data_IF_792884725361
#
_entry.id   IF_792884725361
#
_cell.length_a   1.000
_cell.length_b   1.000
_cell.length_c   1.000
_cell.angle_alpha   90.00
_cell.angle_beta   90.00
_cell.angle_gamma   90.00
#
_symmetry.space_group_name_H-M   'P 1'
#
loop_
_entity.id
_entity.type
_entity.pdbx_description
1 polymer ?
#
# COMPACT_ATOMS: atom_id res chain seq x y z
N UNK A 1 21.51 -7.94 17.13
CA UNK A 1 20.71 -8.93 17.56
C UNK A 1 20.21 -9.44 16.55
N UNK A 2 20.59 -11.19 16.78
CA UNK A 2 20.81 -11.90 15.15
C UNK A 2 19.56 -12.27 14.64
N UNK A 3 19.40 -12.49 13.61
CA UNK A 3 17.86 -12.77 13.38
C UNK A 3 16.50 -11.81 12.91
N UNK A 4 16.76 -11.12 13.38
CA UNK A 4 15.44 -10.14 13.09
C UNK A 4 15.07 -9.98 11.59
N UNK A 5 13.63 -10.20 11.32
CA UNK A 5 12.72 -10.53 9.95
C UNK A 5 12.53 -9.26 9.54
N UNK A 6 11.42 -8.63 10.67
CA UNK A 6 10.79 -7.20 10.02
C UNK A 6 10.88 -6.38 11.04
N UNK A 7 10.59 -5.23 11.19
CA UNK A 7 10.81 -3.95 11.59
C UNK A 7 9.88 -2.91 11.60
N UNK A 8 8.50 -2.65 12.16
CA UNK A 8 8.20 -1.19 12.04
C UNK A 8 8.24 -0.61 13.17
N UNK A 9 8.41 1.00 12.83
CA UNK A 9 8.84 1.84 13.60
C UNK A 9 7.15 2.85 13.50
N UNK A 10 6.95 3.47 15.00
CA UNK A 10 5.92 4.23 14.56
C UNK A 10 6.10 5.12 15.51
N UNK A 11 5.93 7.16 15.76
CA UNK A 11 5.84 7.83 16.22
C UNK A 11 4.70 8.59 16.57
N UNK A 12 4.02 8.87 17.73
CA UNK A 12 2.84 9.95 17.66
C UNK A 12 3.13 10.73 18.87
N UNK A 13 2.66 11.83 19.33
CA UNK A 13 3.16 12.62 20.07
C UNK A 13 1.93 12.38 21.33
N UNK A 14 1.20 11.72 20.82
CA UNK A 14 0.55 11.04 21.90
C UNK A 14 0.49 9.69 22.49
N UNK A 15 0.91 9.12 21.13
CA UNK A 15 1.54 7.27 21.48
C UNK A 15 3.06 7.21 22.36
N UNK A 16 3.93 7.94 21.95
CA UNK A 16 5.25 8.00 22.02
C UNK A 16 5.52 7.07 21.53
N UNK A 17 6.98 6.40 21.33
CA UNK A 17 7.42 5.64 20.39
C UNK A 17 7.22 4.07 20.82
N UNK A 18 6.53 3.93 19.63
CA UNK A 18 6.11 2.15 19.08
C UNK A 18 7.37 1.38 18.28
N UNK A 19 7.53 0.13 18.22
CA UNK A 19 7.80 -0.73 17.64
C UNK A 19 7.52 -2.10 17.67
N UNK A 20 7.45 -2.92 16.68
CA UNK A 20 6.66 -4.00 15.99
C UNK A 20 8.00 -4.71 15.86
N UNK A 21 8.73 -5.69 16.32
CA UNK A 21 9.72 -6.15 15.62
C UNK A 21 9.10 -7.85 15.71
N UNK A 22 9.47 -8.80 14.69
CA UNK A 22 9.99 -10.75 14.11
C UNK A 22 11.10 -11.08 14.29
N UNK A 23 11.61 -11.65 15.37
CA UNK A 23 12.91 -12.40 15.60
C UNK A 23 12.57 -13.49 15.28
N UNK A 24 14.18 -14.39 14.64
CA UNK A 24 13.70 -15.72 14.20
C UNK A 24 15.42 -16.42 14.79
N UNK A 25 15.46 -17.67 15.42
CA UNK A 25 16.57 -18.35 15.50
C UNK A 25 16.48 -19.42 15.74
N UNK A 26 16.63 -19.87 14.41
CA UNK A 26 16.70 -21.47 14.26
C UNK A 26 15.35 -21.65 14.18
N UNK A 27 14.60 -22.87 15.09
CA UNK A 27 13.23 -23.26 15.08
C UNK A 27 12.49 -22.44 15.78
N UNK A 28 13.33 -21.45 16.57
CA UNK A 28 12.78 -20.24 17.55
C UNK A 28 11.98 -19.25 16.92
N UNK A 29 10.51 -18.90 17.05
CA UNK A 29 10.24 -17.50 16.58
C UNK A 29 9.26 -16.65 17.72
N UNK A 30 9.59 -15.47 17.82
CA UNK A 30 9.31 -14.25 18.11
C UNK A 30 8.49 -13.57 17.94
N UNK A 31 7.37 -12.33 18.43
CA UNK A 31 7.11 -11.24 17.48
C UNK A 31 7.06 -10.69 19.02
N UNK A 32 7.80 -8.86 19.29
CA UNK A 32 8.10 -8.31 20.26
C UNK A 32 7.18 -6.99 19.91
N UNK A 33 6.01 -6.36 20.76
CA UNK A 33 5.35 -4.81 20.80
C UNK A 33 6.09 -4.11 21.36
N UNK A 34 6.80 -3.21 21.37
CA UNK A 34 6.90 -1.92 23.00
C UNK A 34 6.23 -0.74 21.93
N UNK A 35 5.12 0.08 23.03
CA UNK A 35 4.45 1.02 22.80
C UNK A 35 4.69 2.07 23.81
N UNK A 36 4.71 3.41 23.66
CA UNK A 36 4.79 4.25 24.68
C UNK A 36 6.35 4.80 24.85
N UNK A 37 7.06 4.64 24.23
CA UNK A 37 8.76 4.34 24.88
C UNK A 37 9.06 6.15 24.73
N UNK A 38 9.65 6.48 25.74
CA UNK A 38 9.56 8.32 25.57
C UNK A 38 10.81 8.85 24.87
N UNK A 39 11.75 7.64 23.77
CA UNK A 39 12.63 7.91 22.85
C UNK A 39 12.58 6.66 21.90
N UNK A 40 13.16 7.01 20.96
CA UNK A 40 13.63 6.06 20.18
C UNK A 40 14.37 4.82 20.96
N UNK A 41 15.75 5.35 21.00
CA UNK A 41 16.52 4.79 21.67
C UNK A 41 16.08 3.36 23.51
N UNK A 42 15.05 4.70 24.04
CA UNK A 42 14.56 3.75 25.31
C UNK A 42 13.58 2.28 25.06
N UNK A 43 13.14 2.89 23.84
CA UNK A 43 12.32 1.45 22.96
C UNK A 43 13.00 0.44 22.60
N UNK A 44 14.17 0.95 21.81
CA UNK A 44 14.92 0.42 21.11
C UNK A 44 15.72 -1.10 21.90
N UNK A 45 16.03 -0.37 23.27
CA UNK A 45 16.69 -1.03 24.59
C UNK A 45 15.19 -2.06 25.51
N UNK A 46 14.33 -1.43 25.31
CA UNK A 46 13.55 -2.30 25.69
C UNK A 46 13.01 -3.45 25.06
N UNK A 47 12.73 -3.02 23.46
CA UNK A 47 12.87 -4.46 22.50
C UNK A 47 14.16 -5.18 22.82
N UNK A 48 15.46 -4.93 22.65
CA UNK A 48 16.16 -5.50 22.87
C UNK A 48 15.83 -6.60 24.28
N UNK A 49 15.30 -5.84 25.15
CA UNK A 49 15.41 -6.85 26.66
C UNK A 49 14.40 -8.28 26.35
N UNK A 50 13.55 -7.57 26.20
CA UNK A 50 12.12 -8.56 25.63
C UNK A 50 12.63 -9.72 24.96
N UNK A 51 13.25 -9.49 23.70
CA UNK A 51 14.01 -10.60 22.52
C UNK A 51 15.18 -11.15 23.70
N UNK A 52 15.65 -10.68 24.69
CA UNK A 52 16.81 -11.43 25.10
C UNK A 52 16.22 -12.14 25.90
N UNK A 53 15.33 -11.86 26.71
CA UNK A 53 14.54 -12.61 27.53
C UNK A 53 13.66 -13.43 27.08
N UNK A 54 12.92 -13.46 26.10
CA UNK A 54 12.23 -14.72 25.96
C UNK A 54 12.14 -15.22 24.14
N UNK A 55 13.07 -14.64 23.84
CA UNK A 55 13.63 -15.74 22.92
C UNK A 55 13.98 -17.16 23.11
N UNK A 56 14.85 -17.58 24.39
CA UNK A 56 15.18 -18.57 24.41
C UNK A 56 14.35 -19.43 25.28
N UNK A 57 13.11 -18.53 25.70
CA UNK A 57 11.90 -19.59 25.92
C UNK A 57 10.52 -19.52 24.99
N UNK A 58 10.66 -19.39 23.58
CA UNK A 58 9.55 -19.42 23.01
C UNK A 58 10.07 -20.74 22.90
N UNK A 59 8.79 -21.21 22.19
CA UNK A 59 8.78 -22.61 21.90
C UNK A 59 9.46 -23.06 20.46
N UNK A 60 9.70 -24.49 20.15
CA UNK A 60 10.46 -24.72 19.05
C UNK A 60 9.64 -25.51 18.32
N UNK A 61 8.12 -25.79 18.78
CA UNK A 61 7.05 -26.45 18.12
C UNK A 61 6.68 -25.54 17.08
N UNK A 62 6.85 -25.37 16.01
CA UNK A 62 6.13 -25.09 15.02
C UNK A 62 4.85 -25.46 14.01
N UNK A 63 3.76 -25.32 14.37
CA UNK A 63 2.20 -26.22 13.76
C UNK A 63 1.38 -25.96 14.79
N UNK A 64 1.07 -25.32 15.71
CA UNK A 64 -0.13 -24.78 16.77
C UNK A 64 -0.09 -23.85 16.63
N UNK A 65 -2.01 -22.72 16.98
CA UNK A 65 -2.03 -21.88 17.12
C UNK A 65 -1.49 -20.90 17.95
N UNK A 66 -0.82 -19.73 17.65
CA UNK A 66 0.12 -18.63 18.57
C UNK A 66 -0.77 -17.82 19.46
N UNK A 67 -0.92 -18.27 20.52
CA UNK A 67 -1.70 -17.32 21.71
C UNK A 67 -0.36 -16.70 22.31
N UNK A 68 -0.69 -14.81 22.59
CA UNK A 68 -0.05 -13.96 22.85
C UNK A 68 -0.86 -14.41 24.37
N UNK A 69 0.02 -14.69 25.52
CA UNK A 69 -0.91 -14.73 26.77
C UNK A 69 0.10 -13.16 27.50
N UNK A 70 -0.83 -12.35 27.75
CA UNK A 70 -0.28 -10.99 29.05
C UNK A 70 -0.14 -11.84 30.12
N UNK A 71 0.92 -11.82 31.00
CA UNK A 71 1.02 -12.17 32.08
C UNK A 71 -0.08 -11.62 33.35
N UNK A 72 -0.97 -12.49 33.89
CA UNK A 72 -1.94 -12.63 34.79
C UNK A 72 -1.74 -11.77 36.00
N UNK A 73 -1.06 -10.64 36.06
CA UNK A 73 -0.89 -9.78 37.69
C UNK A 73 -1.37 -8.40 37.39
N UNK A 74 -2.22 -8.42 36.18
CA UNK A 74 -2.80 -7.15 35.81
C UNK A 74 -3.67 -6.57 37.03
N UNK A 75 -3.76 -5.76 37.81
CA UNK A 75 -4.95 -5.24 38.45
C UNK A 75 -6.41 -5.38 37.78
N UNK A 76 -6.10 -4.46 36.64
CA UNK A 76 -7.38 -4.35 35.89
C UNK A 76 -7.92 -5.45 35.28
N UNK A 77 -7.42 -6.65 35.09
CA UNK A 77 -7.88 -7.86 34.53
C UNK A 77 -8.69 -9.14 35.55
N UNK A 78 -7.35 -8.79 36.88
CA UNK A 78 -8.41 -8.94 37.70
C UNK A 78 -9.83 -8.36 38.34
N UNK A 79 -10.17 -6.96 38.14
CA UNK A 79 -11.04 -6.16 38.68
C UNK A 79 -12.02 -6.67 37.05
N UNK A 80 -11.46 -6.96 35.73
CA UNK A 80 -12.38 -6.84 34.50
C UNK A 80 -13.23 -8.42 34.77
N UNK A 81 -12.49 -9.69 35.22
CA UNK A 81 -13.07 -10.66 35.65
C UNK A 81 -14.08 -11.06 36.40
N UNK A 82 -14.22 -9.76 37.88
CA UNK A 82 -15.16 -9.77 38.61
C UNK A 82 -16.49 -9.13 38.20
N UNK A 83 -15.85 -8.07 37.43
CA UNK A 83 -17.23 -6.78 36.95
C UNK A 83 -17.80 -7.59 35.67
N UNK A 84 -17.40 -8.42 34.65
CA UNK A 84 -18.14 -8.02 33.44
C UNK A 84 -19.54 -9.52 34.02
N UNK A 85 -20.28 -9.42 33.24
CA UNK A 85 -21.70 -10.26 33.78
C UNK A 85 -20.68 -11.52 32.57
N UNK A 86 -22.18 -12.74 33.55
CA UNK A 86 -21.47 -13.71 33.02
C UNK A 86 -22.63 -14.19 31.72
N UNK A 87 -23.63 -13.60 31.95
CA UNK A 87 -24.77 -14.03 30.97
C UNK A 87 -25.10 -12.49 30.62
N UNK A 88 -26.11 -11.94 29.55
CA UNK A 88 -26.70 -11.24 28.87
C UNK A 88 -25.83 -9.76 28.74
N UNK A 89 -24.46 -10.01 27.79
CA UNK A 89 -23.43 -9.19 27.37
C UNK A 89 -24.54 -8.25 26.30
N UNK A 90 -24.75 -6.92 26.24
CA UNK A 90 -25.36 -6.25 25.37
C UNK A 90 -25.04 -6.58 23.36
N UNK A 91 -25.36 -7.82 23.05
CA UNK A 91 -25.69 -8.03 21.36
C UNK A 91 -26.20 -7.32 20.82
N UNK A 92 -26.05 -6.21 19.79
CA UNK A 92 -26.60 -5.75 19.00
C UNK A 92 -27.57 -6.92 18.19
N UNK A 93 -29.08 -6.61 18.84
CA UNK A 93 -29.38 -7.52 18.35
C UNK A 93 -30.38 -7.68 16.71
N UNK A 94 -29.83 -6.44 15.84
CA UNK A 94 -29.99 -6.39 14.17
C UNK A 94 -28.87 -7.02 13.51
N UNK A 95 -28.97 -8.34 13.38
CA UNK A 95 -28.44 -9.31 12.12
C UNK A 95 -29.01 -8.48 10.78
N UNK A 96 -28.10 -7.98 10.03
CA UNK A 96 -28.39 -7.21 8.21
C UNK A 96 -28.79 -8.31 7.81
N UNK A 97 -30.38 -7.92 7.22
CA UNK A 97 -30.55 -8.87 6.10
C UNK A 97 -30.17 -8.14 5.07
N UNK A 98 -29.74 -9.48 3.95
CA UNK A 98 -29.57 -9.02 2.91
C UNK A 98 -30.61 -9.51 2.16
N UNK A 99 -31.67 -8.34 1.66
CA UNK A 99 -33.04 -8.49 0.75
C UNK A 99 -31.87 -9.62 -0.74
N UNK A 100 -32.91 -11.04 -0.68
CA UNK A 100 -32.65 -11.21 -1.40
C UNK A 100 -33.63 -10.97 -3.02
N UNK A 101 -33.55 -10.32 -4.18
CA UNK A 101 -33.96 -10.16 -5.56
C UNK A 101 -33.43 -10.83 -5.73
N UNK A 102 -34.50 -11.83 -6.46
CA UNK A 102 -34.58 -13.06 -7.46
C UNK A 102 -33.89 -12.49 -8.92
N UNK A 103 -33.52 -13.64 -9.75
CA UNK A 103 -34.02 -13.83 -11.22
C UNK A 103 -33.51 -12.49 -12.37
N UNK A 104 -32.60 -12.79 -13.06
CA UNK A 104 -32.61 -13.78 -14.55
C UNK A 104 -31.28 -13.46 -15.28
N UNK A 105 -30.40 -13.98 -16.02
CA UNK A 105 -30.72 -15.24 -17.10
C UNK A 105 -29.62 -15.83 -17.55
N UNK A 106 -29.39 -16.83 -17.78
CA UNK A 106 -27.89 -17.93 -18.30
C UNK A 106 -28.06 -17.50 -19.99
N UNK A 107 -26.81 -17.08 -20.42
CA UNK A 107 -26.47 -17.54 -21.76
C UNK A 107 -24.68 -17.53 -21.12
N UNK A 108 -24.20 -18.88 -21.53
CA UNK A 108 -23.66 -19.80 -22.49
C UNK A 108 -22.66 -19.31 -23.77
N UNK A 109 -21.93 -19.95 -24.30
CA UNK A 109 -21.00 -20.02 -25.57
C UNK A 109 -19.62 -20.03 -25.38
N UNK A 110 -18.55 -20.04 -25.10
CA UNK A 110 -17.26 -21.02 -25.56
C UNK A 110 -16.91 -20.40 -26.58
N UNK A 111 -15.41 -21.07 -26.73
CA UNK A 111 -14.25 -21.28 -27.72
C UNK A 111 -13.79 -20.07 -28.27
N UNK A 112 -12.21 -19.61 -27.91
CA UNK A 112 -11.47 -20.91 -28.13
C UNK A 112 -10.19 -20.48 -27.84
N UNK A 113 -9.26 -22.04 -27.91
CA UNK A 113 -7.65 -21.65 -27.55
C UNK A 113 -6.98 -21.09 -29.10
N UNK A 114 -5.46 -21.16 -28.70
CA UNK A 114 -4.30 -20.83 -29.50
C UNK A 114 -3.51 -19.24 -29.33
N UNK A 115 -2.57 -19.12 -29.71
CA UNK A 115 -1.21 -20.01 -29.41
C UNK A 115 0.10 -19.27 -29.15
N UNK A 116 0.79 -19.73 -28.70
CA UNK A 116 2.25 -19.93 -28.59
C UNK A 116 3.04 -18.95 -29.25
N UNK A 117 3.66 -17.85 -29.04
CA UNK A 117 5.41 -18.05 -28.86
C UNK A 117 6.62 -17.83 -28.08
N UNK A 118 7.54 -18.45 -28.04
CA UNK A 118 8.32 -17.91 -26.95
C UNK A 118 9.86 -17.48 -28.02
N UNK A 119 11.04 -16.74 -26.72
CA UNK A 119 12.17 -16.93 -26.79
C UNK A 119 12.86 -15.45 -28.12
N UNK A 120 14.34 -15.03 -27.60
CA UNK A 120 15.05 -15.13 -26.75
C UNK A 120 16.06 -14.44 -26.56
N UNK A 121 16.99 -13.93 -25.69
CA UNK A 121 17.88 -13.49 -25.33
C UNK A 121 19.00 -13.24 -26.47
N UNK A 122 19.80 -12.53 -26.03
CA UNK A 122 21.71 -12.70 -26.38
C UNK A 122 22.02 -10.74 -25.99
N UNK A 123 22.64 -10.97 -25.33
CA UNK A 123 24.10 -10.28 -25.31
C UNK A 123 24.93 -10.22 -25.77
N UNK A 124 25.96 -9.46 -26.01
CA UNK A 124 27.29 -9.47 -25.38
C UNK A 124 28.40 -8.40 -25.39
N UNK A 125 28.64 -8.26 -24.16
CA UNK A 125 29.93 -7.80 -23.54
C UNK A 125 31.15 -7.13 -24.22
N UNK A 126 31.48 -5.90 -24.08
CA UNK A 126 32.74 -5.80 -23.61
C UNK A 126 33.93 -5.19 -24.86
N UNK A 127 34.40 -3.61 -24.25
CA UNK A 127 35.83 -3.41 -23.96
C UNK A 127 36.27 -2.13 -24.59
N UNK A 128 36.66 -1.26 -23.40
CA UNK A 128 37.63 -0.21 -23.38
C UNK A 128 38.16 0.74 -24.19
N UNK A 129 38.32 2.15 -23.92
CA UNK A 129 39.14 2.58 -23.35
C UNK A 129 39.57 3.91 -23.37
N UNK A 130 39.58 4.73 -22.30
CA UNK A 130 40.12 6.22 -21.53
C UNK A 130 41.21 7.14 -22.24
N UNK A 131 40.54 7.97 -22.86
CA UNK A 131 41.70 9.67 -22.93
C UNK A 131 40.58 10.72 -22.53
N UNK A 132 41.51 11.96 -21.55
CA UNK A 132 41.12 12.93 -21.38
C UNK A 132 41.84 14.08 -22.52
N UNK A 133 41.29 15.04 -23.00
CA UNK A 133 41.87 16.44 -22.58
C UNK A 133 41.90 17.10 -23.60
N UNK A 134 41.52 18.21 -22.71
CA UNK A 134 41.88 19.99 -23.30
C UNK A 134 41.14 20.39 -24.75
N UNK A 135 40.66 22.01 -24.07
CA UNK A 135 39.62 22.74 -24.19
C UNK A 135 40.56 23.74 -25.55
N UNK A 136 39.84 24.92 -26.08
CA UNK A 136 39.96 26.17 -26.31
C UNK A 136 40.09 26.24 -27.94
N UNK A 137 38.92 26.52 -28.71
CA UNK A 137 38.95 27.95 -29.08
C UNK A 137 37.84 28.49 -30.18
N UNK A 138 37.06 29.44 -29.48
CA UNK A 138 36.32 30.34 -30.70
C UNK A 138 37.36 31.51 -31.28
N UNK A 139 36.80 32.00 -32.49
CA UNK A 139 35.57 32.51 -32.60
C UNK A 139 35.19 32.86 -34.29
N UNK A 140 33.60 33.43 -34.68
CA UNK A 140 33.01 34.53 -35.62
C UNK A 140 33.00 33.83 -36.82
N UNK A 141 31.58 34.04 -36.90
CA UNK A 141 30.89 34.43 -37.82
C UNK A 141 31.07 34.17 -39.64
N UNK A 142 30.27 34.06 -40.28
CA UNK A 142 29.73 34.49 -41.42
C UNK A 142 28.38 33.56 -42.01
N UNK A 143 27.08 33.95 -42.42
CA UNK A 143 25.73 33.90 -43.06
C UNK A 143 26.29 32.67 -44.09
N UNK A 144 24.94 31.62 -44.70
CA UNK A 144 24.17 31.27 -45.55
C UNK A 144 23.32 30.57 -45.41
N UNK A 145 22.19 30.50 -45.80
CA UNK A 145 21.08 29.81 -45.93
C UNK A 145 21.48 28.58 -46.54
N UNK A 146 20.41 27.54 -46.62
CA UNK A 146 19.75 26.53 -47.04
C UNK A 146 19.01 26.18 -46.66
N UNK A 147 17.80 25.99 -47.41
CA UNK A 147 16.41 24.67 -46.82
C UNK A 147 16.57 23.57 -47.24
N UNK A 148 16.68 22.61 -46.21
CA UNK A 148 15.72 21.55 -46.18
C UNK A 148 15.95 20.40 -45.37
N UNK A 149 14.71 20.22 -44.60
CA UNK A 149 14.26 18.97 -44.23
C UNK A 149 14.95 18.26 -43.09
N UNK A 150 14.65 18.62 -41.95
CA UNK A 150 14.33 17.74 -40.93
C UNK A 150 12.84 17.68 -40.13
N UNK A 151 12.29 16.88 -40.64
CA UNK A 151 10.65 16.86 -40.43
C UNK A 151 10.99 16.28 -38.71
N UNK A 152 10.98 16.84 -37.80
CA UNK A 152 10.89 16.81 -36.25
C UNK A 152 9.68 15.87 -36.43
N UNK A 153 9.51 14.53 -35.91
CA UNK A 153 8.41 13.93 -35.36
C UNK A 153 7.36 15.30 -34.69
N UNK A 154 6.54 15.83 -35.29
CA UNK A 154 5.37 16.55 -34.26
C UNK A 154 5.55 16.06 -32.57
N UNK A 155 5.71 16.96 -32.04
CA UNK A 155 5.08 16.58 -30.67
C UNK A 155 3.91 15.90 -30.41
N UNK A 156 3.53 14.78 -30.45
CA UNK A 156 2.11 14.06 -30.22
C UNK A 156 1.48 14.97 -28.69
N UNK A 157 0.32 15.10 -29.50
CA UNK A 157 -0.49 15.85 -28.17
C UNK A 157 -0.03 15.85 -27.02
N UNK A 158 0.08 16.86 -25.90
CA UNK A 158 0.05 16.40 -24.86
C UNK A 158 -1.05 15.85 -24.22
N UNK A 159 -1.13 14.07 -24.13
CA UNK A 159 -1.91 13.49 -23.57
C UNK A 159 -1.78 13.88 -21.51
N UNK A 160 -2.30 14.01 -21.53
CA UNK A 160 -2.55 14.69 -19.63
C UNK A 160 -2.48 13.40 -19.01
N UNK A 161 -1.76 12.32 -19.41
CA UNK A 161 -1.56 11.46 -18.92
C UNK A 161 -0.38 11.91 -17.35
N UNK A 162 -0.91 12.24 -16.49
CA UNK A 162 -0.21 12.61 -15.23
C UNK A 162 0.98 11.22 -15.24
N UNK A 163 2.45 11.19 -15.95
CA UNK A 163 3.32 10.07 -15.72
C UNK A 163 3.52 9.97 -13.46
N UNK A 164 3.58 8.88 -13.21
CA UNK A 164 3.95 8.37 -12.50
C UNK A 164 4.52 9.12 -11.15
N UNK A 165 3.95 10.33 -11.37
CA UNK A 165 4.00 11.31 -9.70
C UNK A 165 3.18 10.69 -8.85
N UNK A 166 3.04 9.49 -8.56
CA UNK A 166 1.72 9.19 -7.18
C UNK A 166 1.82 10.70 -5.97
N UNK A 167 0.78 11.30 -5.91
CA UNK A 167 0.44 12.24 -4.94
C UNK A 167 0.95 11.94 -3.86
N UNK A 168 1.72 12.10 -3.24
CA UNK A 168 2.40 12.07 -1.61
C UNK A 168 1.76 12.84 -0.67
N UNK A 169 1.57 11.78 0.17
CA UNK A 169 0.24 12.18 1.15
C UNK A 169 -0.46 11.94 1.22
N UNK A 170 -2.23 12.18 1.65
CA UNK A 170 -2.97 11.33 2.01
C UNK A 170 -4.38 10.66 0.45
N UNK A 171 -3.95 9.80 0.09
CA UNK A 171 -5.00 9.27 -0.65
C UNK A 171 -6.52 8.09 -0.49
N UNK A 172 -7.34 8.33 -1.20
CA UNK A 172 -8.31 7.29 -0.70
C UNK A 172 -8.45 6.37 -2.05
N UNK A 173 -8.73 4.81 -1.23
CA UNK A 173 -8.52 3.71 -2.18
C UNK A 173 -10.45 3.44 -2.44
N UNK A 174 -10.71 3.36 -3.61
CA UNK A 174 -12.13 3.13 -4.22
C UNK A 174 -12.62 1.99 -4.35
N UNK A 175 -11.47 1.29 -5.12
CA UNK A 175 -11.53 -0.37 -6.28
C UNK A 175 -10.05 -0.64 -6.06
N UNK A 176 -10.15 -1.83 -6.75
CA UNK A 176 -8.90 -2.85 -6.95
C UNK A 176 -9.41 -3.90 -7.69
N UNK A 177 -9.24 -3.74 -9.00
CA UNK A 177 -9.51 -4.65 -10.37
C UNK A 177 -8.38 -5.35 -10.73
N UNK A 178 -8.76 -6.44 -11.36
CA UNK A 178 -7.45 -7.35 -11.78
C UNK A 178 -7.37 -6.41 -13.46
N UNK A 179 -8.29 -5.87 -14.07
CA UNK A 179 -8.09 -5.13 -15.04
C UNK A 179 -8.16 -3.45 -14.75
N UNK A 180 -7.40 -2.81 -15.33
CA UNK A 180 -7.06 -1.91 -15.49
C UNK A 180 -8.34 -0.35 -16.24
N UNK A 181 -8.69 -0.91 -17.25
CA UNK A 181 -10.14 -0.80 -17.59
C UNK A 181 -11.49 -0.11 -16.51
N UNK A 182 -11.43 -1.64 -15.67
CA UNK A 182 -12.15 -1.62 -14.61
C UNK A 182 -12.01 -0.52 -13.64
N UNK A 183 -10.95 -0.18 -13.20
CA UNK A 183 -10.36 0.33 -11.92
C UNK A 183 -11.23 1.78 -12.36
N UNK A 184 -10.56 2.06 -13.98
CA UNK A 184 -10.73 3.79 -14.40
C UNK A 184 -11.84 3.72 -14.59
N UNK A 185 -12.84 3.08 -15.23
CA UNK A 185 -14.13 3.35 -14.96
C UNK A 185 -15.00 3.10 -13.59
N UNK A 186 -14.33 2.51 -12.76
CA UNK A 186 -14.78 2.97 -10.90
C UNK A 186 -14.79 4.65 -11.17
N UNK A 187 -13.15 5.08 -10.69
CA UNK A 187 -12.77 6.77 -10.85
C UNK A 187 -13.59 7.12 -11.70
N UNK A 188 -14.40 7.06 -12.87
CA UNK A 188 -15.03 7.78 -14.04
C UNK A 188 -16.35 7.64 -12.64
N UNK A 189 -17.17 6.56 -12.81
CA UNK A 189 -18.02 6.59 -11.75
C UNK A 189 -18.54 7.10 -10.99
N UNK A 190 -17.49 7.23 -9.42
CA UNK A 190 -17.00 7.95 -8.38
C UNK A 190 -17.29 9.51 -8.57
N UNK A 191 -16.72 9.64 -9.51
CA UNK A 191 -15.79 11.10 -9.80
C UNK A 191 -17.93 11.33 -10.06
N UNK A 192 -18.94 11.10 -11.06
CA UNK A 192 -20.05 11.42 -11.34
C UNK A 192 -20.91 11.14 -10.03
N UNK A 193 -20.91 10.31 -9.18
CA UNK A 193 -21.34 10.33 -8.42
C UNK A 193 -21.18 11.27 -7.16
N UNK A 194 -20.26 11.93 -6.48
CA UNK A 194 -19.81 12.86 -5.69
C UNK A 194 -18.82 13.77 -6.56
N UNK A 195 -19.46 14.34 -7.21
CA UNK A 195 -18.78 15.38 -7.85
C UNK A 195 -17.80 16.53 -7.04
N UNK A 196 -18.71 16.80 -5.89
CA UNK A 196 -18.27 18.06 -4.61
C UNK A 196 -17.21 17.63 -3.58
N UNK A 197 -17.22 16.01 -3.62
CA UNK A 197 -16.47 15.26 -2.48
C UNK A 197 -15.07 15.30 -3.10
N UNK A 198 -15.04 15.24 -4.33
CA UNK A 198 -13.78 14.97 -5.32
C UNK A 198 -13.33 16.51 -5.94
N UNK A 199 -13.66 17.25 -6.38
CA UNK A 199 -14.01 18.74 -6.57
C UNK A 199 -12.27 19.16 -6.53
N UNK A 200 -11.40 18.67 -5.68
CA UNK A 200 -10.12 19.01 -5.02
C UNK A 200 -9.35 17.30 -5.16
N UNK A 201 -9.78 16.71 -5.94
CA UNK A 201 -8.95 15.16 -6.29
C UNK A 201 -8.72 14.70 -7.18
N UNK A 202 -7.57 13.99 -7.44
CA UNK A 202 -7.07 13.54 -8.47
C UNK A 202 -7.44 12.02 -8.72
N UNK A 203 -8.30 11.37 -9.23
CA UNK A 203 -8.05 10.31 -9.96
C UNK A 203 -6.81 9.38 -10.68
N UNK A 204 -6.28 8.32 -9.69
CA UNK A 204 -5.02 7.66 -10.45
C UNK A 204 -5.63 6.29 -10.22
N UNK A 205 -4.64 5.55 -11.18
CA UNK A 205 -4.51 3.98 -11.45
C UNK A 205 -3.44 3.95 -10.45
N UNK A 206 -3.01 2.66 -9.80
CA UNK A 206 -1.29 1.91 -9.39
C UNK A 206 -1.90 0.20 -9.60
N UNK A 207 -0.82 -0.13 -10.30
CA UNK A 207 -0.61 -1.57 -10.52
C UNK A 207 -0.08 -1.99 -9.13
N UNK A 208 -0.32 -2.98 -8.68
CA UNK A 208 0.12 -3.97 -7.38
C UNK A 208 0.14 -5.54 -7.57
N UNK A 209 1.34 -6.01 -7.77
CA UNK A 209 1.46 -7.20 -7.63
C UNK A 209 0.93 -8.14 -6.32
N UNK A 210 0.27 -9.51 -5.94
CA UNK A 210 -0.28 -10.05 -4.50
C UNK A 210 -0.14 -11.10 -5.18
N UNK A 211 0.56 -12.38 -4.80
CA UNK A 211 -0.07 -13.78 -5.25
C UNK A 211 0.36 -14.02 -6.89
N UNK A 212 1.19 -13.12 -7.24
CA UNK A 212 1.30 -13.61 -8.66
C UNK A 212 0.35 -13.00 -9.99
N UNK A 213 -0.42 -12.33 -9.18
CA UNK A 213 -1.73 -11.45 -9.81
C UNK A 213 -1.59 -10.13 -9.56
N UNK A 214 -1.34 -9.37 -10.66
CA UNK A 214 -1.88 -8.07 -11.25
C UNK A 214 -3.05 -7.21 -10.70
N UNK A 215 -3.15 -6.65 -10.06
CA UNK A 215 -3.84 -5.84 -9.96
C UNK A 215 -4.10 -4.27 -10.02
N UNK A 216 -4.89 -3.47 -10.22
CA UNK A 216 -4.93 -2.07 -10.44
C UNK A 216 -5.94 -1.72 -9.38
N UNK A 217 -5.48 -0.48 -8.62
CA UNK A 217 -6.33 0.22 -7.58
C UNK A 217 -6.44 1.25 -8.10
N UNK A 218 -7.81 1.76 -7.57
CA UNK A 218 -8.46 3.02 -8.28
C UNK A 218 -8.18 3.59 -6.90
N UNK A 219 -7.32 5.34 -7.07
CA UNK A 219 -7.06 5.77 -5.79
C UNK A 219 -7.53 7.49 -6.30
N UNK A 220 -7.98 7.90 -5.64
CA UNK A 220 -7.94 9.55 -5.58
C UNK A 220 -7.01 10.02 -4.60
N UNK A 221 -6.11 11.23 -5.17
CA UNK A 221 -5.18 11.88 -4.09
C UNK A 221 -5.12 13.51 -4.23
N UNK A 222 -4.19 13.97 -3.39
CA UNK A 222 -4.35 15.81 -3.24
C UNK A 222 -5.05 16.07 -2.16
N UNK A 223 -5.08 15.19 -0.77
CA UNK A 223 -5.87 15.26 0.52
C UNK A 223 -4.89 15.56 1.22
N UNK A 224 -4.57 17.14 1.93
CA UNK A 224 -3.75 17.53 2.29
C UNK A 224 -3.53 16.88 3.94
N UNK A 225 -4.46 16.21 4.45
CA UNK A 225 -4.20 15.80 5.74
C UNK A 225 -5.33 14.27 5.85
N UNK A 226 -4.62 13.26 7.25
CA UNK A 226 -6.05 12.13 7.68
C UNK A 226 -7.11 13.02 7.79
N UNK A 227 -7.25 13.51 8.06
CA UNK A 227 -8.87 14.02 8.31
C UNK A 227 -9.49 14.57 7.19
N UNK A 228 -9.14 15.19 6.48
CA UNK A 228 -9.47 15.19 4.97
C UNK A 228 -9.50 13.93 4.06
N UNK A 229 -8.77 13.37 4.15
CA UNK A 229 -8.98 11.56 3.19
C UNK A 229 -10.50 10.82 4.25
N UNK A 230 -10.40 11.23 5.26
CA UNK A 230 -11.45 10.37 6.20
C UNK A 230 -12.47 11.02 6.04
N UNK A 231 -12.78 12.26 6.10
CA UNK A 231 -13.90 13.09 5.35
C UNK A 231 -14.71 12.85 4.45
N UNK A 232 -13.83 12.83 3.52
CA UNK A 232 -13.85 12.67 1.92
C UNK A 232 -14.94 10.99 1.63
N UNK A 233 -14.00 9.84 2.42
CA UNK A 233 -13.71 8.83 2.31
C UNK A 233 -15.63 8.58 2.88
N UNK A 234 -15.70 9.34 4.62
CA UNK A 234 -17.07 8.75 4.82
C UNK A 234 -18.35 9.50 3.90
N UNK A 235 -18.00 10.64 3.20
CA UNK A 235 -19.01 11.23 2.51
C UNK A 235 -19.32 10.14 0.68
N UNK A 236 -18.71 9.41 0.65
CA UNK A 236 -17.95 8.48 -0.47
C UNK A 236 -19.19 7.47 -0.04
N UNK A 237 -19.08 6.79 1.35
CA UNK A 237 -19.59 5.94 1.34
C UNK A 237 -21.22 5.58 1.87
N UNK A 238 -21.55 6.99 2.03
CA UNK A 238 -23.02 7.85 2.54
C UNK A 238 -23.49 7.28 1.12
N UNK A 239 -22.80 7.61 -0.14
CA UNK A 239 -23.43 7.43 -1.84
C UNK A 239 -23.41 5.63 -2.20
N UNK A 240 -22.87 4.59 -0.97
CA UNK A 240 -22.67 3.61 -1.70
C UNK A 240 -21.62 3.49 -2.36
N UNK A 241 -20.24 3.81 -1.93
CA UNK A 241 -19.10 3.78 -2.65
C UNK A 241 -17.87 3.41 -1.73
N UNK A 242 -17.60 2.01 -1.55
CA UNK A 242 -16.47 1.49 -0.83
C UNK A 242 -15.24 2.14 -0.84
N UNK A 243 -15.14 2.53 0.36
CA UNK A 243 -13.71 3.50 0.05
C UNK A 243 -12.80 3.61 1.90
N UNK A 244 -11.41 3.43 1.17
CA UNK A 244 -10.43 3.36 2.57
C UNK A 244 -9.05 4.33 2.80
N UNK A 245 -8.77 4.80 3.41
CA UNK A 245 -8.09 6.06 3.52
C UNK A 245 -6.93 5.52 3.74
N UNK A 246 -5.40 6.09 3.05
CA UNK A 246 -4.30 5.46 2.94
C UNK A 246 -3.64 6.24 3.20
N UNK A 247 -2.21 6.57 3.27
CA UNK A 247 -1.11 7.20 3.28
C UNK A 247 0.12 6.63 2.23
N UNK A 248 0.60 7.58 1.00
CA UNK A 248 0.88 7.20 0.10
C UNK A 248 2.51 7.43 0.01
#
# INVERSE_FOLDING_TARGET
IKGVDGIKTGYTRASGFNLVSSVSDGNRRIVGVVMGGTSGGSRDNQMANLINTYLSRASTRGGGDLVAKAGGNNPITALAKVLLPKHDAPTPDDKPVIAQDDAIVAEDATVAEDDTAQAEEAAPVVKTKKVKTVIVSAPQVATAQVVAAYAEPTPAAVDPVNTASVPSGWAIQVASSPKQSEAQAFLDKTTKQAPKVLADASGFTVAFDKDGVTYYRARFGGFGSKTAAWKACTALKKKNIECYAVQQ
#
